data_IF_443473538345
#
_entry.id   IF_443473538345
#
_cell.length_a   1.000
_cell.length_b   1.000
_cell.length_c   1.000
_cell.angle_alpha   90.00
_cell.angle_beta   90.00
_cell.angle_gamma   90.00
#
_symmetry.space_group_name_H-M   'P 1'
#
loop_
_entity.id
_entity.type
_entity.pdbx_description
1 polymer ?
#
# COMPACT_ATOMS: atom_id res chain seq x y z
N UNK A 1 21.86 5.73 -41.23
CA UNK A 1 21.07 4.91 -39.90
C UNK A 1 21.65 5.51 -38.60
N UNK A 2 20.62 6.16 -37.53
CA UNK A 2 20.56 6.97 -36.57
C UNK A 2 20.18 6.18 -35.28
N UNK A 3 21.08 5.24 -34.62
CA UNK A 3 20.86 4.35 -33.46
C UNK A 3 20.07 5.79 -32.51
N UNK A 4 18.81 5.48 -31.87
CA UNK A 4 17.98 6.07 -31.11
C UNK A 4 18.68 5.02 -30.04
N UNK A 5 18.75 5.61 -28.66
CA UNK A 5 19.11 4.59 -27.51
C UNK A 5 17.75 5.24 -26.79
N UNK A 6 16.50 4.02 -27.17
CA UNK A 6 15.34 4.26 -26.14
C UNK A 6 16.13 3.18 -24.97
N UNK A 7 16.11 4.25 -24.11
CA UNK A 7 16.28 3.77 -22.38
C UNK A 7 14.63 4.17 -21.66
N UNK A 8 14.01 2.83 -21.81
CA UNK A 8 12.62 2.94 -20.81
C UNK A 8 13.27 2.32 -19.65
N UNK A 9 13.22 3.41 -18.75
CA UNK A 9 13.19 3.95 -17.06
C UNK A 9 12.02 3.44 -16.69
N UNK A 10 11.03 2.94 -15.23
CA UNK A 10 10.02 3.27 -15.25
C UNK A 10 9.77 3.19 -13.72
N UNK A 11 9.42 4.48 -13.72
CA UNK A 11 9.39 4.88 -12.35
C UNK A 11 7.97 5.62 -12.22
N UNK A 12 6.94 4.91 -11.92
CA UNK A 12 5.90 5.22 -11.33
C UNK A 12 5.66 6.53 -10.64
N UNK A 13 5.16 7.32 -10.82
CA UNK A 13 4.94 8.75 -9.95
C UNK A 13 3.66 8.26 -8.84
N UNK A 14 4.10 7.45 -7.66
CA UNK A 14 3.39 7.25 -6.55
C UNK A 14 4.29 8.49 -5.45
N UNK A 15 3.27 9.57 -5.63
CA UNK A 15 3.12 10.44 -4.05
C UNK A 15 2.43 10.24 -3.51
N UNK A 16 1.55 9.28 -3.59
CA UNK A 16 0.95 8.71 -2.04
C UNK A 16 1.87 7.63 -2.03
N UNK A 17 2.89 6.97 -2.28
CA UNK A 17 3.84 6.36 -1.34
C UNK A 17 4.32 6.94 -0.97
N UNK A 18 4.98 8.01 -1.28
CA UNK A 18 6.19 8.60 -0.38
C UNK A 18 5.73 9.40 0.51
N UNK A 19 4.62 9.70 0.35
CA UNK A 19 3.68 10.76 2.08
C UNK A 19 3.34 9.33 3.03
N UNK A 20 3.62 8.08 2.57
CA UNK A 20 3.30 7.17 3.61
C UNK A 20 1.59 7.04 4.56
N UNK A 21 1.04 6.87 3.34
CA UNK A 21 -0.46 6.02 3.38
C UNK A 21 -0.11 4.50 3.00
N UNK A 22 0.56 4.17 4.32
CA UNK A 22 0.83 2.67 4.02
C UNK A 22 0.00 1.95 4.88
N UNK A 23 -1.11 1.19 4.36
CA UNK A 23 -1.37 0.08 4.62
C UNK A 23 -1.69 -0.46 6.12
N UNK A 24 -2.40 0.23 6.52
CA UNK A 24 -2.14 0.23 8.35
C UNK A 24 -3.28 0.80 9.17
N UNK A 25 -4.50 0.97 8.53
CA UNK A 25 -5.73 1.62 9.62
C UNK A 25 -6.50 -0.07 9.60
N UNK A 26 -5.83 -0.92 10.07
CA UNK A 26 -6.60 -2.33 10.67
C UNK A 26 -5.93 -2.88 12.22
N UNK A 27 -7.02 -2.82 13.59
CA UNK A 27 -6.67 -2.91 14.51
C UNK A 27 -5.65 -1.99 15.45
N UNK A 28 -6.62 -1.08 15.80
CA UNK A 28 -6.09 -0.84 17.03
C UNK A 28 -7.55 -0.43 18.18
N UNK A 29 -8.49 -0.93 18.85
CA UNK A 29 -8.96 -1.05 20.05
C UNK A 29 -8.66 -1.69 21.09
N UNK A 30 -7.20 -1.20 21.85
CA UNK A 30 -6.56 -1.23 22.94
C UNK A 30 -6.23 -0.13 23.75
N UNK A 31 -5.43 0.09 24.86
CA UNK A 31 -5.60 2.00 25.53
C UNK A 31 -3.78 1.60 25.03
N UNK A 32 -3.33 3.11 25.17
CA UNK A 32 -1.82 3.62 24.25
C UNK A 32 -0.47 2.41 25.61
N UNK A 33 -0.03 2.05 24.57
CA UNK A 33 1.30 1.56 24.67
C UNK A 33 2.38 2.35 24.89
N UNK A 34 3.76 2.38 25.21
CA UNK A 34 4.54 3.30 25.07
C UNK A 34 5.07 3.04 23.92
N UNK A 35 5.38 4.23 22.99
CA UNK A 35 6.39 4.85 21.83
C UNK A 35 6.81 3.63 20.96
N UNK A 36 5.39 3.77 20.19
CA UNK A 36 6.28 3.11 18.61
C UNK A 36 7.29 3.92 17.74
N UNK A 37 8.72 4.18 18.59
CA UNK A 37 10.05 5.25 17.92
C UNK A 37 9.98 4.35 16.41
N UNK A 38 10.53 5.37 15.36
CA UNK A 38 10.63 5.12 13.81
C UNK A 38 10.55 3.92 13.60
N UNK A 39 9.57 3.21 12.93
CA UNK A 39 10.09 2.18 12.35
C UNK A 39 10.42 2.29 11.22
N UNK A 40 10.58 1.98 10.05
CA UNK A 40 12.48 1.72 8.71
C UNK A 40 11.88 2.64 8.32
N UNK A 41 12.09 4.09 8.28
CA UNK A 41 11.19 5.29 7.82
C UNK A 41 12.33 6.45 8.02
N UNK A 42 14.16 6.07 7.29
CA UNK A 42 14.77 6.74 6.75
C UNK A 42 14.27 7.18 5.62
N UNK A 43 14.53 8.49 4.89
CA UNK A 43 13.78 9.17 3.76
C UNK A 43 13.42 8.37 2.77
N UNK A 44 11.76 8.62 2.41
CA UNK A 44 11.27 7.59 1.02
C UNK A 44 12.21 8.53 -0.14
N UNK A 45 13.47 9.11 -0.11
CA UNK A 45 14.28 9.68 -1.33
C UNK A 45 14.30 8.45 -3.02
N UNK A 46 14.33 6.94 -2.57
CA UNK A 46 15.21 6.72 -3.38
C UNK A 46 13.75 6.66 -4.55
N UNK A 47 12.42 6.64 -4.49
CA UNK A 47 11.44 7.15 -5.33
C UNK A 47 11.25 8.41 -6.27
N UNK A 48 11.49 9.54 -5.00
CA UNK A 48 11.90 10.86 -5.56
C UNK A 48 12.75 11.16 -6.47
N UNK A 49 13.75 10.38 -6.03
CA UNK A 49 15.35 10.86 -7.24
C UNK A 49 15.30 9.73 -8.13
N UNK A 50 14.88 8.70 -8.57
CA UNK A 50 14.08 7.77 -10.15
C UNK A 50 13.34 8.64 -10.48
N UNK A 51 11.98 9.30 -9.80
CA UNK A 51 11.00 10.03 -10.47
C UNK A 51 11.67 11.58 -11.18
N UNK A 52 12.69 12.22 -10.67
CA UNK A 52 12.96 13.39 -10.55
C UNK A 52 14.27 13.16 -12.07
N UNK A 53 14.90 12.04 -12.12
CA UNK A 53 15.66 11.51 -13.42
C UNK A 53 14.88 11.33 -14.37
N UNK A 54 13.80 10.77 -14.02
CA UNK A 54 12.56 10.31 -15.45
C UNK A 54 12.02 11.62 -15.93
N UNK A 55 11.69 12.84 -15.08
CA UNK A 55 10.94 13.65 -15.48
C UNK A 55 11.76 14.69 -15.86
N UNK A 56 13.13 14.59 -15.93
CA UNK A 56 14.11 15.53 -16.34
C UNK A 56 14.31 16.59 -15.49
N UNK A 57 14.07 16.84 -14.15
CA UNK A 57 13.56 18.10 -13.26
C UNK A 57 14.96 18.41 -13.15
N UNK A 58 14.63 19.65 -13.28
CA UNK A 58 15.98 20.85 -12.92
C UNK A 58 15.88 20.92 -11.61
N UNK A 59 17.32 21.58 -11.19
CA UNK A 59 17.74 21.55 -9.57
C UNK A 59 16.63 22.77 -9.18
N UNK A 60 15.79 23.86 -9.65
CA UNK A 60 14.79 24.64 -8.76
C UNK A 60 13.93 23.56 -8.69
N UNK A 61 13.11 23.20 -9.86
CA UNK A 61 12.29 22.56 -9.69
C UNK A 61 12.13 21.14 -8.26
N UNK A 62 13.43 20.47 -8.26
CA UNK A 62 13.60 19.65 -7.22
C UNK A 62 13.19 20.46 -6.01
N UNK A 63 14.06 21.20 -5.69
CA UNK A 63 14.34 22.41 -4.33
C UNK A 63 12.87 22.64 -4.20
N UNK A 64 11.79 23.45 -5.12
CA UNK A 64 10.38 23.83 -4.98
C UNK A 64 9.47 22.13 -4.47
N UNK A 65 9.36 20.74 -5.32
CA UNK A 65 9.12 19.96 -4.91
C UNK A 65 9.44 19.49 -3.60
N UNK A 66 10.79 19.72 -3.09
CA UNK A 66 11.16 19.11 -1.97
C UNK A 66 10.40 20.21 -0.38
N UNK A 67 10.32 21.29 -0.70
CA UNK A 67 9.77 21.89 0.26
C UNK A 67 8.20 21.66 0.27
N UNK A 68 7.64 21.08 -0.90
CA UNK A 68 5.97 20.94 -1.04
C UNK A 68 5.98 19.63 -0.29
N UNK A 69 7.00 18.44 0.12
CA UNK A 69 6.80 17.07 0.17
C UNK A 69 7.20 17.21 2.02
N UNK A 70 7.99 18.30 2.20
CA UNK A 70 8.54 18.59 3.29
C UNK A 70 7.14 19.00 4.36
N UNK A 71 6.37 19.97 3.97
CA UNK A 71 5.33 20.46 4.24
C UNK A 71 4.48 19.70 4.60
N UNK A 72 4.25 18.88 3.83
CA UNK A 72 2.91 17.41 3.38
C UNK A 72 2.97 16.71 4.79
N UNK A 73 4.43 16.30 4.78
CA UNK A 73 4.75 15.77 5.91
C UNK A 73 4.66 15.91 7.34
N UNK A 74 5.08 17.20 7.31
CA UNK A 74 4.63 18.07 8.38
C UNK A 74 3.58 17.83 9.11
N UNK A 75 2.26 18.27 8.10
CA UNK A 75 1.25 18.29 8.08
C UNK A 75 0.47 16.72 8.53
N UNK A 76 1.01 15.83 7.82
CA UNK A 76 0.50 14.08 7.99
C UNK A 76 1.24 13.97 9.90
N UNK A 77 1.84 14.52 10.00
CA UNK A 77 2.67 14.27 11.67
C UNK A 77 1.39 14.90 12.40
N UNK A 78 1.52 16.00 12.26
CA UNK A 78 0.19 16.84 13.20
C UNK A 78 -1.09 16.30 12.80
N UNK A 79 -1.46 15.88 12.08
CA UNK A 79 -2.61 14.90 11.72
C UNK A 79 -2.83 13.53 12.58
N UNK A 80 -1.49 12.78 12.57
CA UNK A 80 -1.60 11.58 12.97
C UNK A 80 -1.25 11.55 14.35
N UNK A 81 -0.67 12.92 15.05
CA UNK A 81 -0.42 13.14 16.52
C UNK A 81 -1.72 13.59 16.80
N UNK A 82 -2.90 14.31 16.62
CA UNK A 82 -3.56 15.23 16.89
C UNK A 82 -4.72 14.20 17.50
N UNK A 83 -4.87 14.36 18.70
CA UNK A 83 -6.08 13.05 19.15
C UNK A 83 -7.33 13.48 19.35
N UNK A 84 -7.80 14.44 19.07
CA UNK A 84 -9.28 15.29 18.78
C UNK A 84 -9.90 14.69 17.90
N UNK A 85 -9.21 14.41 16.97
CA UNK A 85 -10.15 13.88 15.71
C UNK A 85 -10.50 12.13 15.75
N UNK A 86 -11.05 11.96 14.93
CA UNK A 86 -11.74 10.91 14.53
C UNK A 86 -10.81 10.16 13.84
N UNK A 87 -11.29 8.62 13.18
CA UNK A 87 -10.33 7.89 12.35
C UNK A 87 -10.70 8.59 10.88
N UNK A 88 -11.96 8.52 10.78
CA UNK A 88 -12.30 8.95 9.64
C UNK A 88 -12.19 10.18 9.01
N UNK A 89 -11.91 11.46 10.06
CA UNK A 89 -11.66 12.99 9.89
C UNK A 89 -10.27 12.92 9.78
N UNK A 90 -9.94 12.43 10.09
CA UNK A 90 -8.02 12.13 9.73
C UNK A 90 -7.82 11.65 8.37
N UNK A 91 -8.72 10.32 8.32
CA UNK A 91 -8.49 9.55 6.85
C UNK A 91 -9.01 10.93 5.60
N UNK A 92 -9.78 11.15 5.66
CA UNK A 92 -10.29 12.43 5.17
C UNK A 92 -9.38 13.69 4.99
N UNK A 93 -9.10 14.39 5.83
CA UNK A 93 -7.93 15.31 6.01
C UNK A 93 -6.83 14.64 5.37
N UNK A 94 -6.15 13.35 5.80
CA UNK A 94 -5.18 13.17 4.75
C UNK A 94 -4.75 13.13 3.38
N UNK A 95 -6.15 12.71 3.11
CA UNK A 95 -6.47 12.63 1.23
C UNK A 95 -6.72 14.02 0.88
N UNK A 96 -6.89 15.14 1.53
CA UNK A 96 -7.31 16.54 1.07
C UNK A 96 -5.26 17.00 0.97
N UNK A 97 -4.58 16.75 2.39
CA UNK A 97 -3.38 16.71 2.31
C UNK A 97 -2.74 16.11 1.13
N UNK A 98 -2.77 15.37 0.53
CA UNK A 98 -2.13 14.21 -0.79
C UNK A 98 -2.82 14.59 -1.76
N UNK A 99 -3.88 15.14 -1.90
CA UNK A 99 -4.37 16.25 -3.02
C UNK A 99 -3.74 17.82 -3.77
N UNK A 100 -3.62 17.75 -2.29
CA UNK A 100 -2.81 19.54 -2.32
C UNK A 100 -1.34 19.28 -2.37
N UNK A 101 -1.16 18.11 -2.13
CA UNK A 101 0.57 18.55 -2.43
C UNK A 101 0.86 17.65 -4.15
N UNK A 102 -0.24 17.12 -4.48
CA UNK A 102 0.01 16.31 -5.69
C UNK A 102 -0.19 17.60 -6.81
N UNK A 103 -1.46 18.72 -6.53
CA UNK A 103 -1.55 19.88 -7.45
C UNK A 103 -0.31 20.69 -7.17
N UNK A 104 0.41 20.75 -6.08
CA UNK A 104 1.38 21.71 -5.98
C UNK A 104 2.63 21.11 -6.92
N UNK A 105 2.94 19.88 -6.77
CA UNK A 105 4.05 19.55 -7.52
C UNK A 105 3.83 19.15 -9.04
N UNK A 106 2.54 19.31 -9.56
CA UNK A 106 2.16 19.03 -10.60
C UNK A 106 1.77 20.81 -11.67
N UNK A 107 2.00 21.60 -10.53
CA UNK A 107 2.45 22.92 -10.68
C UNK A 107 3.48 23.67 -11.34
N UNK A 108 4.63 22.75 -10.66
CA UNK A 108 5.97 23.10 -10.43
C UNK A 108 6.51 22.58 -12.02
N UNK A 109 6.17 21.28 -12.57
CA UNK A 109 5.67 21.12 -13.97
C UNK A 109 6.01 21.20 -15.27
N UNK A 110 7.03 21.56 -16.72
CA UNK A 110 6.14 21.82 -18.19
C UNK A 110 5.11 21.01 -17.63
N UNK A 111 4.93 21.62 -18.92
CA UNK A 111 3.50 20.56 -19.82
C UNK A 111 3.89 19.08 -20.35
N UNK A 112 5.56 19.21 -20.55
CA UNK A 112 5.44 18.20 -21.25
C UNK A 112 6.44 16.61 -20.22
N UNK A 113 6.61 17.41 -19.26
CA UNK A 113 6.62 16.79 -17.57
C UNK A 113 5.37 16.49 -17.05
N UNK A 114 4.04 17.49 -16.83
CA UNK A 114 2.81 16.92 -16.80
C UNK A 114 2.44 15.60 -17.52
N UNK A 115 2.31 15.43 -18.96
CA UNK A 115 2.04 14.48 -19.37
C UNK A 115 2.88 13.07 -19.55
N UNK A 116 4.42 13.39 -19.49
CA UNK A 116 5.29 12.16 -18.89
C UNK A 116 4.82 11.90 -17.81
N UNK A 117 4.51 12.24 -16.41
CA UNK A 117 3.86 12.17 -15.37
C UNK A 117 2.59 11.27 -15.14
N UNK A 118 1.55 12.19 -16.21
CA UNK A 118 0.54 11.00 -16.47
C UNK A 118 0.57 9.61 -17.05
N UNK A 119 1.45 9.44 -18.13
CA UNK A 119 1.72 8.32 -18.56
C UNK A 119 2.22 7.16 -17.27
N UNK A 120 3.10 7.50 -17.02
CA UNK A 120 4.04 7.04 -15.89
C UNK A 120 3.08 6.62 -14.61
N UNK A 121 2.14 7.40 -14.30
CA UNK A 121 0.46 7.16 -13.61
C UNK A 121 -0.05 5.84 -14.06
N UNK A 122 -0.44 5.94 -15.31
CA UNK A 122 -0.87 4.70 -15.74
C UNK A 122 -0.57 3.89 -16.01
N UNK A 123 1.35 3.83 -16.77
CA UNK A 123 1.77 2.66 -16.87
C UNK A 123 1.25 1.91 -14.90
N UNK A 124 1.97 2.35 -14.23
CA UNK A 124 1.58 2.18 -13.10
C UNK A 124 0.19 1.02 -12.43
N UNK A 125 -0.69 1.71 -12.74
CA UNK A 125 -2.07 1.54 -12.63
C UNK A 125 -2.17 0.24 -12.98
N UNK A 126 -2.14 0.04 -14.76
CA UNK A 126 -1.82 -0.90 -15.23
C UNK A 126 -1.12 -1.93 -14.66
N UNK A 127 0.17 -1.75 -14.15
CA UNK A 127 1.00 -3.09 -13.44
C UNK A 127 0.49 -3.21 -12.17
N UNK A 128 0.11 -2.63 -11.44
CA UNK A 128 -0.45 -3.04 -10.51
C UNK A 128 -1.93 -3.60 -10.39
N UNK A 129 -2.61 -3.22 -11.39
CA UNK A 129 -3.84 -4.04 -12.02
C UNK A 129 -3.61 -5.58 -11.95
N UNK A 130 -2.54 -5.33 -13.21
CA UNK A 130 -2.01 -7.32 -13.70
C UNK A 130 -1.47 -7.75 -12.32
N UNK A 131 -0.86 -7.08 -11.98
CA UNK A 131 0.05 -7.77 -10.41
C UNK A 131 -1.12 -8.23 -9.59
N UNK A 132 -2.49 -7.39 -9.28
CA UNK A 132 -3.14 -8.10 -8.20
C UNK A 132 -4.10 -9.00 -9.00
N UNK A 133 -4.30 -8.96 -10.28
CA UNK A 133 -5.10 -10.29 -11.11
C UNK A 133 -4.09 -11.44 -10.82
N UNK A 134 -3.00 -11.19 -11.02
CA UNK A 134 -2.18 -12.20 -10.96
C UNK A 134 -1.85 -12.63 -9.00
N UNK A 135 -1.61 -11.81 -8.16
CA UNK A 135 -2.31 -12.28 -7.06
C UNK A 135 -3.56 -13.39 -6.45
N UNK A 136 -4.56 -12.49 -7.05
CA UNK A 136 -5.87 -12.98 -6.70
C UNK A 136 -6.06 -14.56 -7.40
N UNK A 137 -5.80 -15.09 -8.70
CA UNK A 137 -5.40 -15.87 -9.10
C UNK A 137 -4.76 -17.21 -8.38
N UNK A 138 -3.44 -16.50 -8.19
CA UNK A 138 -2.43 -17.40 -7.00
C UNK A 138 -2.99 -17.84 -6.06
N UNK A 139 -3.82 -17.05 -5.57
CA UNK A 139 -4.56 -17.06 -3.76
C UNK A 139 -5.82 -17.99 -4.29
N UNK A 140 -6.57 -17.76 -5.42
CA UNK A 140 -7.40 -18.92 -5.81
C UNK A 140 -6.94 -20.27 -6.06
N UNK A 141 -6.17 -20.18 -6.79
CA UNK A 141 -5.42 -21.59 -6.67
C UNK A 141 -4.72 -22.63 -5.59
N UNK A 142 -4.31 -21.59 -4.65
CA UNK A 142 -3.99 -21.79 -3.09
C UNK A 142 -5.52 -22.56 -2.32
N UNK A 143 -6.32 -21.57 -2.67
CA UNK A 143 -7.06 -21.51 -1.33
C UNK A 143 -8.19 -23.15 -2.37
N UNK A 144 -7.84 -23.39 -3.66
CA UNK A 144 -8.88 -24.47 -4.23
C UNK A 144 -7.60 -25.92 -3.90
N UNK A 145 -6.46 -25.82 -3.85
CA UNK A 145 -5.40 -26.84 -3.16
C UNK A 145 -5.92 -27.20 -1.68
N UNK A 146 -6.05 -26.27 -0.95
CA UNK A 146 -6.09 -26.33 0.45
C UNK A 146 -7.52 -26.93 1.04
N UNK A 147 -8.62 -26.84 0.22
CA UNK A 147 -10.01 -27.25 1.01
C UNK A 147 -10.89 -28.06 -0.09
N UNK A 148 -9.57 -28.59 -1.19
CA UNK A 148 -9.89 -29.42 -2.32
C UNK A 148 -11.48 -29.07 -3.13
N UNK A 149 -11.00 -27.64 -3.59
CA UNK A 149 -12.90 -27.05 -3.89
C UNK A 149 -13.01 -27.88 -5.32
N UNK A 150 -14.41 -28.38 -6.00
CA UNK A 150 -14.72 -28.48 -6.89
C UNK A 150 -14.78 -27.63 -7.74
N UNK A 151 -14.78 -28.40 -9.10
CA UNK A 151 -14.66 -27.38 -10.16
C UNK A 151 -15.52 -26.33 -10.22
N UNK A 152 -17.13 -26.57 -9.86
CA UNK A 152 -18.48 -25.52 -9.35
C UNK A 152 -17.97 -25.16 -8.75
N UNK A 153 -17.41 -25.15 -7.52
CA UNK A 153 -17.07 -24.36 -6.30
C UNK A 153 -16.38 -23.38 -7.08
N UNK A 154 -15.41 -23.58 -7.37
CA UNK A 154 -13.90 -22.75 -8.13
C UNK A 154 -14.61 -21.57 -8.76
N UNK A 155 -15.43 -22.34 -9.82
CA UNK A 155 -16.16 -21.52 -11.07
C UNK A 155 -17.24 -20.39 -10.36
N UNK A 156 -18.06 -20.91 -9.13
CA UNK A 156 -18.87 -19.83 -8.66
C UNK A 156 -18.28 -18.65 -7.82
N UNK A 157 -16.87 -18.87 -7.16
CA UNK A 157 -15.96 -18.35 -6.35
C UNK A 157 -15.32 -17.13 -7.21
N UNK A 158 -14.79 -17.54 -8.52
CA UNK A 158 -14.18 -16.41 -9.22
C UNK A 158 -15.15 -15.76 -10.07
N UNK A 159 -16.95 -15.91 -10.23
CA UNK A 159 -17.66 -15.22 -10.50
C UNK A 159 -17.87 -14.10 -9.58
N UNK A 160 -17.91 -14.14 -7.82
CA UNK A 160 -17.83 -13.55 -6.96
C UNK A 160 -17.06 -12.46 -6.75
N UNK A 161 -15.30 -12.79 -7.38
CA UNK A 161 -14.20 -12.28 -7.35
C UNK A 161 -14.69 -11.13 -8.40
N UNK A 162 -14.74 -11.55 -9.67
CA UNK A 162 -14.95 -10.75 -10.46
C UNK A 162 -15.95 -9.81 -10.87
N UNK A 163 -17.13 -9.36 -9.63
CA UNK A 163 -18.34 -8.88 -9.40
C UNK A 163 -17.83 -8.17 -8.26
N UNK A 164 -16.96 -8.16 -7.26
CA UNK A 164 -16.19 -7.65 -6.34
C UNK A 164 -15.46 -6.53 -6.56
N UNK A 165 -14.33 -7.24 -7.71
CA UNK A 165 -13.78 -6.40 -9.16
C UNK A 165 -14.07 -5.01 -9.57
N UNK A 166 -15.40 -5.52 -10.31
CA UNK A 166 -16.62 -4.40 -10.50
C UNK A 166 -16.47 -3.49 -9.57
N UNK A 167 -17.56 -3.97 -8.52
CA UNK A 167 -18.29 -2.84 -7.94
C UNK A 167 -16.69 -2.06 -6.98
N UNK A 168 -15.62 -2.61 -6.71
CA UNK A 168 -14.58 -1.84 -6.31
C UNK A 168 -14.19 -0.86 -7.39
N UNK A 169 -13.64 -1.15 -8.54
CA UNK A 169 -13.68 -0.13 -9.74
C UNK A 169 -14.75 1.05 -9.91
N UNK A 170 -15.43 0.94 -9.72
CA UNK A 170 -17.26 1.54 -10.07
C UNK A 170 -16.79 2.50 -8.73
N UNK A 171 -16.48 2.27 -7.22
CA UNK A 171 -15.89 2.61 -5.74
C UNK A 171 -15.19 3.89 -6.27
N UNK A 172 -14.02 2.94 -6.80
CA UNK A 172 -12.80 3.90 -7.37
C UNK A 172 -13.19 5.44 -8.17
N UNK A 173 -13.84 4.94 -8.88
CA UNK A 173 -14.14 6.31 -9.88
C UNK A 173 -15.52 7.63 -9.65
N UNK A 174 -15.83 7.00 -8.54
CA UNK A 174 -16.86 7.81 -8.16
C UNK A 174 -16.44 9.38 -6.98
N UNK A 175 -16.69 9.97 -7.54
CA UNK A 175 -16.18 11.19 -6.84
C UNK A 175 -17.02 11.84 -6.38
N UNK A 176 -18.19 11.58 -5.95
CA UNK A 176 -19.24 12.11 -5.07
C UNK A 176 -18.67 11.94 -3.42
N UNK A 177 -17.85 10.95 -3.36
CA UNK A 177 -18.19 9.91 -2.24
C UNK A 177 -16.38 10.32 -1.55
N UNK A 178 -16.28 10.83 -0.14
CA UNK A 178 -15.16 11.00 0.79
C UNK A 178 -14.22 9.80 1.13
N UNK A 179 -13.31 9.93 0.88
CA UNK A 179 -11.98 8.53 1.45
C UNK A 179 -12.50 8.09 2.67
N UNK A 180 -13.22 8.38 4.00
CA UNK A 180 -13.84 7.70 4.66
C UNK A 180 -15.02 6.82 4.20
N UNK A 181 -16.09 7.59 3.02
CA UNK A 181 -17.26 6.44 3.01
C UNK A 181 -16.67 5.72 1.53
N UNK A 182 -15.83 5.85 0.89
CA UNK A 182 -15.28 4.77 0.26
C UNK A 182 -14.25 3.17 0.90
N UNK A 183 -13.73 4.16 1.77
CA UNK A 183 -13.06 3.24 2.78
C UNK A 183 -14.28 1.90 3.67
N UNK A 184 -15.65 2.64 3.78
CA UNK A 184 -16.53 1.99 4.45
C UNK A 184 -17.36 1.09 3.21
N UNK A 185 -17.43 1.27 2.06
CA UNK A 185 -18.24 0.53 1.08
C UNK A 185 -17.27 -0.31 0.81
N UNK A 186 -15.95 0.00 0.33
CA UNK A 186 -14.94 -0.89 0.14
C UNK A 186 -15.02 -2.22 1.48
N UNK A 187 -15.39 -2.03 2.86
CA UNK A 187 -15.05 -2.62 3.99
C UNK A 187 -16.60 -4.02 3.79
N UNK A 188 -17.88 -2.91 3.24
CA UNK A 188 -19.25 -3.37 2.76
C UNK A 188 -18.87 -4.60 1.99
N UNK A 189 -18.77 -4.15 0.54
CA UNK A 189 -18.17 -4.93 -0.58
C UNK A 189 -17.59 -6.44 -0.01
N UNK A 190 -16.14 -6.05 0.82
CA UNK A 190 -15.31 -7.52 0.89
C UNK A 190 -16.10 -8.51 1.54
N UNK A 191 -16.56 -8.36 2.84
CA UNK A 191 -17.85 -8.77 3.69
C UNK A 191 -18.62 -9.29 3.16
N UNK A 192 -19.45 -9.16 2.32
CA UNK A 192 -20.69 -9.32 1.30
C UNK A 192 -20.03 -10.42 0.31
N UNK A 193 -18.76 -10.21 -0.41
CA UNK A 193 -17.66 -11.53 -1.23
C UNK A 193 -17.80 -12.33 -0.23
N UNK A 194 -17.05 -12.39 1.07
CA UNK A 194 -16.56 -13.24 1.82
C UNK A 194 -17.73 -14.39 2.02
N UNK A 195 -18.87 -13.58 2.33
CA UNK A 195 -20.34 -14.27 3.16
C UNK A 195 -20.66 -15.19 1.80
N UNK A 196 -20.78 -14.73 0.44
CA UNK A 196 -21.13 -15.38 -0.34
C UNK A 196 -19.67 -16.43 -1.16
N UNK A 197 -18.47 -16.38 -0.50
CA UNK A 197 -17.54 -17.23 -1.09
C UNK A 197 -18.05 -18.45 0.05
N UNK A 198 -18.34 -17.97 1.55
CA UNK A 198 -18.36 -18.78 2.72
C UNK A 198 -19.72 -20.06 2.70
N UNK A 199 -20.52 -19.21 1.78
CA UNK A 199 -21.62 -20.20 1.55
C UNK A 199 -21.93 -20.98 0.29
N UNK A 200 -20.90 -21.23 -0.01
CA UNK A 200 -20.54 -21.99 -1.73
C UNK A 200 -19.56 -23.25 -0.70
N UNK A 201 -19.28 -23.32 0.47
CA UNK A 201 -17.94 -23.92 0.71
C UNK A 201 -18.91 -25.08 2.10
N UNK A 202 -18.53 -26.15 1.92
CA UNK A 202 -19.24 -27.23 2.84
C UNK A 202 -18.71 -27.07 4.29
N UNK A 203 -19.64 -27.38 5.00
CA UNK A 203 -18.86 -27.76 6.67
C UNK A 203 -17.49 -27.78 6.71
N UNK A 204 -16.80 -28.61 6.54
CA UNK A 204 -15.71 -29.33 6.42
C UNK A 204 -14.88 -28.23 5.86
N UNK A 205 -14.82 -27.17 4.87
CA UNK A 205 -13.86 -26.92 3.83
C UNK A 205 -14.45 -25.45 4.85
N UNK A 206 -15.40 -24.99 5.11
CA UNK A 206 -15.57 -23.50 6.07
C UNK A 206 -14.46 -24.00 6.99
N UNK A 207 -14.64 -25.09 8.25
CA UNK A 207 -13.73 -25.18 9.15
C UNK A 207 -12.10 -25.09 9.01
N UNK A 208 -11.96 -25.44 7.60
CA UNK A 208 -10.17 -25.39 7.44
C UNK A 208 -10.31 -23.88 6.90
N UNK A 209 -10.92 -23.16 6.42
CA UNK A 209 -10.66 -21.80 5.88
C UNK A 209 -10.89 -20.96 7.26
N UNK A 210 -11.62 -21.17 7.94
CA UNK A 210 -11.40 -20.68 9.48
C UNK A 210 -9.68 -20.58 10.01
N UNK A 211 -9.27 -21.65 10.43
CA UNK A 211 -7.97 -22.59 10.63
C UNK A 211 -7.03 -21.75 9.66
N UNK A 212 -7.08 -21.62 8.86
CA UNK A 212 -6.22 -21.10 7.72
C UNK A 212 -5.79 -19.69 7.81
N UNK A 213 -6.98 -18.83 8.34
CA UNK A 213 -7.73 -17.60 8.84
C UNK A 213 -6.07 -17.38 9.68
N UNK A 214 -6.79 -18.24 11.35
CA UNK A 214 -6.51 -18.41 12.31
C UNK A 214 -4.90 -17.94 12.81
N UNK A 215 -4.43 -19.52 11.59
CA UNK A 215 -2.96 -19.36 11.61
C UNK A 215 -2.38 -17.81 10.90
N UNK A 216 -2.41 -17.27 9.50
CA UNK A 216 -2.57 -16.25 9.38
C UNK A 216 -2.31 -15.40 10.13
N UNK A 217 -3.22 -15.11 10.95
CA UNK A 217 -3.41 -14.17 12.53
C UNK A 217 -2.45 -14.20 12.86
N UNK A 218 -2.09 -15.67 13.39
CA UNK A 218 -0.97 -15.79 14.43
C UNK A 218 0.27 -15.38 14.02
N UNK A 219 0.68 -16.18 12.70
CA UNK A 219 1.96 -14.76 11.92
C UNK A 219 2.03 -13.57 11.07
N UNK A 220 1.08 -12.96 11.57
CA UNK A 220 0.79 -11.75 11.57
C UNK A 220 1.12 -11.02 13.11
N UNK A 221 0.63 -11.77 13.72
CA UNK A 221 0.72 -11.23 15.44
C UNK A 221 2.68 -11.56 15.74
N UNK A 222 2.43 -12.84 15.44
CA UNK A 222 3.72 -13.31 15.80
C UNK A 222 5.33 -12.58 15.21
N UNK A 223 5.04 -11.96 13.65
CA UNK A 223 6.36 -11.11 12.94
C UNK A 223 5.66 -9.40 13.27
N UNK A 224 4.85 -8.60 14.30
CA UNK A 224 4.52 -7.69 15.11
C UNK A 224 5.46 -7.64 16.47
N UNK A 225 5.62 -9.14 16.89
CA UNK A 225 6.09 -9.49 18.22
C UNK A 225 7.70 -9.71 18.37
N UNK A 226 7.97 -10.62 17.27
CA UNK A 226 9.22 -10.56 16.68
C UNK A 226 10.19 -9.59 16.13
N UNK A 227 9.16 -8.38 15.56
CA UNK A 227 10.68 -7.76 14.84
C UNK A 227 11.47 -6.78 16.20
N UNK A 228 10.94 -7.27 17.51
CA UNK A 228 12.03 -6.29 18.86
C UNK A 228 13.10 -7.15 18.85
N UNK A 229 13.72 -8.43 18.29
CA UNK A 229 15.04 -9.53 18.64
C UNK A 229 15.41 -9.89 17.65
N UNK A 230 16.12 -9.05 16.80
CA UNK A 230 16.76 -9.74 15.51
C UNK A 230 18.34 -9.19 15.04
N UNK A 231 19.09 -7.99 15.48
CA UNK A 231 20.25 -7.75 15.27
C UNK A 231 21.62 -8.51 16.05
N UNK A 232 21.99 -10.11 14.82
CA UNK A 232 23.14 -10.37 15.57
C UNK A 232 23.93 -9.28 15.90
N UNK A 233 24.65 -8.83 16.67
CA UNK A 233 25.85 -8.32 16.87
C UNK A 233 27.00 -8.55 15.73
N UNK A 234 27.92 -7.92 15.26
CA UNK A 234 29.24 -7.72 14.72
C UNK A 234 29.73 -8.41 15.75
N UNK A 235 30.33 -9.42 14.89
CA UNK A 235 31.23 -9.95 16.31
C UNK A 235 32.27 -9.55 16.48
N UNK A 236 32.84 -9.33 17.91
CA UNK A 236 33.79 -9.09 18.27
C UNK A 236 35.33 -9.65 18.03
N UNK A 237 36.28 -9.52 17.36
CA UNK A 237 37.46 -10.10 17.04
C UNK A 237 37.55 -10.43 18.56
N UNK A 238 38.19 -11.61 18.98
CA UNK A 238 39.54 -12.30 19.60
C UNK A 238 40.31 -11.45 18.94
N UNK A 239 41.12 -10.72 20.42
CA UNK A 239 42.24 -10.32 20.03
C UNK A 239 42.88 -11.17 21.37
N UNK A 240 44.25 -11.24 21.39
CA UNK A 240 45.18 -12.95 22.71
C UNK A 240 45.26 -11.48 23.66
N UNK A 241 45.86 -12.30 24.82
CA UNK A 241 46.73 -11.64 25.56
C UNK A 241 47.92 -11.22 26.04
N UNK A 242 47.93 -10.18 26.77
CA UNK A 242 49.27 -11.00 27.79
C UNK A 242 48.85 -10.23 29.21
N UNK A 243 49.41 -10.46 30.33
CA UNK A 243 49.64 -10.53 31.40
C UNK A 243 50.28 -9.33 31.90
N UNK A 244 50.20 -9.01 33.56
CA UNK A 244 50.51 -7.96 34.23
C UNK A 244 49.50 -6.53 34.25
#
# INVERSE_FOLDING_TARGET
>A
MMRSKTHIGLAALLIAAILGVGHGVYALQDPPGPGVGPGPGGPRLPRLQQLAEQLDLTDAQKTQIQGVLENARSQLQTLRNDTTLTREQKMDQAQQITQQTRDQIHSVLTPDQQAKADELRQQAEERFGAQREKMEEQLLTRLTKQLDLTDSQKSTIQLYLQDQKTQLQALKDNTALTASQKFEQMQSIRQQTQEKIKSVLTAEQQTQLDQLREQMQDRRQGRRRGGRRGRPGGGGVQNQGFSL
#
